data_IF_668328984739
#
_entry.id   IF_668328984739
#
_cell.length_a   1.000
_cell.length_b   1.000
_cell.length_c   1.000
_cell.angle_alpha   90.00
_cell.angle_beta   90.00
_cell.angle_gamma   90.00
#
_symmetry.space_group_name_H-M   'P 1'
#
loop_
_entity.id
_entity.type
_entity.pdbx_description
1 polymer ?
#
# COMPACT_ATOMS: atom_id res chain seq x y z
N UNK A 1 3.81 -21.65 -20.99
CA UNK A 1 3.40 -20.85 -20.54
C UNK A 1 4.21 -20.41 -19.11
N UNK A 2 4.39 -19.30 -19.73
CA UNK A 2 5.68 -18.69 -18.57
C UNK A 2 4.74 -17.54 -17.72
N UNK A 3 3.72 -17.37 -17.19
CA UNK A 3 2.76 -16.34 -16.69
C UNK A 3 1.84 -16.63 -15.82
N UNK A 4 1.62 -17.64 -15.50
CA UNK A 4 1.49 -18.72 -14.25
C UNK A 4 1.68 -18.85 -13.12
N UNK A 5 2.65 -18.37 -11.75
CA UNK A 5 3.11 -19.04 -10.65
C UNK A 5 2.38 -17.71 -9.84
N UNK A 6 1.91 -16.37 -9.74
CA UNK A 6 1.64 -15.46 -9.38
C UNK A 6 0.55 -14.52 -9.31
N UNK A 7 -0.51 -14.68 -10.60
CA UNK A 7 -1.65 -14.29 -11.01
C UNK A 7 -2.78 -14.47 -9.96
N UNK A 8 -3.18 -13.69 -8.98
CA UNK A 8 -4.19 -13.66 -8.75
C UNK A 8 -5.36 -13.57 -9.45
N UNK A 9 -6.76 -14.17 -9.10
CA UNK A 9 -7.78 -13.77 -9.58
C UNK A 9 -8.35 -12.52 -9.99
N UNK A 10 -8.81 -12.56 -11.00
CA UNK A 10 -8.65 -11.00 -12.02
C UNK A 10 -10.39 -11.35 -12.79
N UNK A 11 -11.47 -10.20 -12.97
CA UNK A 11 -12.56 -10.70 -13.19
C UNK A 11 -12.82 -9.20 -13.78
N UNK A 12 -14.40 -9.27 -14.31
CA UNK A 12 -15.02 -8.41 -14.85
C UNK A 12 -15.17 -8.48 -16.15
N UNK A 13 -16.42 -7.70 -16.27
CA UNK A 13 -16.34 -7.33 -18.00
C UNK A 13 -16.06 -5.97 -18.23
N UNK A 14 -15.15 -6.12 -19.04
CA UNK A 14 -14.51 -4.53 -19.57
C UNK A 14 -15.08 -4.44 -21.31
N UNK A 15 -15.52 -2.83 -21.72
CA UNK A 15 -15.88 -2.84 -22.50
C UNK A 15 -15.87 -1.02 -23.13
N UNK A 16 -15.29 -0.82 -24.64
CA UNK A 16 -15.21 0.19 -25.10
C UNK A 16 -16.01 0.97 -26.02
N UNK A 17 -16.28 1.98 -26.01
CA UNK A 17 -17.35 2.59 -26.89
C UNK A 17 -16.81 3.35 -27.34
N UNK A 18 -16.34 4.05 -28.62
CA UNK A 18 -15.29 5.27 -28.84
C UNK A 18 -14.95 5.16 -30.64
N UNK A 19 -14.30 5.84 -30.90
CA UNK A 19 -13.61 5.92 -32.09
C UNK A 19 -11.99 6.08 -32.38
N UNK A 20 -11.38 5.21 -32.82
CA UNK A 20 -9.84 5.18 -33.16
C UNK A 20 -9.68 5.56 -34.33
N UNK A 21 -8.92 6.77 -34.62
CA UNK A 21 -8.36 7.24 -35.60
C UNK A 21 -6.74 7.88 -35.61
N UNK A 22 -6.10 8.70 -36.51
CA UNK A 22 -5.24 9.08 -36.72
C UNK A 22 -4.40 7.84 -37.48
N UNK A 23 -3.00 8.32 -37.21
CA UNK A 23 -2.02 6.64 -37.89
C UNK A 23 -1.42 5.79 -36.41
N UNK A 24 -0.98 4.55 -37.49
CA UNK A 24 -0.46 3.54 -36.75
C UNK A 24 0.45 4.39 -35.51
N UNK A 25 1.93 5.00 -35.50
CA UNK A 25 2.45 5.64 -35.10
C UNK A 25 1.67 6.60 -34.49
N UNK A 26 0.54 7.52 -34.60
CA UNK A 26 -0.12 8.37 -33.71
C UNK A 26 -1.39 7.79 -33.21
N UNK A 27 -1.88 6.90 -33.07
CA UNK A 27 -3.40 7.21 -32.79
C UNK A 27 -4.24 7.62 -31.94
N UNK A 28 -4.95 8.25 -32.03
CA UNK A 28 -6.24 9.37 -31.52
C UNK A 28 -7.15 8.37 -30.76
N UNK A 29 -7.10 8.64 -29.95
CA UNK A 29 -8.75 7.28 -28.92
C UNK A 29 -9.35 8.43 -28.98
N UNK A 30 -10.79 8.44 -28.58
CA UNK A 30 -11.94 9.10 -28.35
C UNK A 30 -13.20 8.24 -27.86
N UNK A 31 -13.53 8.11 -26.72
CA UNK A 31 -14.69 7.68 -26.08
C UNK A 31 -15.02 7.02 -24.96
N UNK A 32 -15.40 6.25 -24.57
CA UNK A 32 -15.71 6.11 -23.21
C UNK A 32 -15.19 4.43 -22.84
N UNK A 33 -14.50 4.12 -21.77
CA UNK A 33 -14.44 2.86 -20.78
C UNK A 33 -14.96 2.56 -19.98
N UNK A 34 -15.57 1.08 -19.37
CA UNK A 34 -16.32 0.92 -18.64
C UNK A 34 -16.05 -0.62 -17.58
N UNK A 35 -15.59 -0.83 -17.07
CA UNK A 35 -15.23 -2.30 -16.36
C UNK A 35 -16.51 -2.13 -15.38
N UNK A 36 -17.08 -3.50 -15.25
CA UNK A 36 -18.19 -3.48 -14.50
C UNK A 36 -17.57 -5.01 -13.76
N UNK A 37 -18.50 -4.82 -12.69
CA UNK A 37 -18.18 -6.57 -11.83
C UNK A 37 -16.97 -6.49 -11.60
N UNK A 38 -16.28 -5.65 -11.57
CA UNK A 38 -14.16 -6.16 -11.67
C UNK A 38 -14.02 -6.55 -10.14
N UNK A 39 -12.61 -7.82 -10.07
CA UNK A 39 -12.10 -8.35 -9.00
C UNK A 39 -11.13 -8.60 -8.90
N UNK A 40 -10.53 -8.35 -8.18
CA UNK A 40 -8.93 -8.16 -8.18
C UNK A 40 -8.62 -8.85 -6.54
N UNK A 41 -7.92 -10.28 -6.73
CA UNK A 41 -7.37 -10.79 -5.46
C UNK A 41 -6.34 -12.10 -6.07
N UNK A 42 -5.26 -11.38 -4.95
CA UNK A 42 -3.81 -12.05 -5.47
C UNK A 42 -3.28 -12.10 -4.00
N UNK A 43 -2.83 -13.47 -3.69
CA UNK A 43 -2.36 -13.39 -1.91
C UNK A 43 -0.82 -12.62 -1.60
N UNK A 44 -0.10 -12.15 -2.70
CA UNK A 44 0.36 -11.00 -2.81
C UNK A 44 0.35 -9.37 -2.14
N UNK A 45 -0.91 -9.08 -2.34
CA UNK A 45 -2.18 -7.78 -2.01
C UNK A 45 -2.90 -7.83 -0.66
N UNK A 46 -2.47 -6.98 0.29
CA UNK A 46 -3.03 -7.27 1.63
C UNK A 46 -4.69 -6.79 1.35
N UNK A 47 -5.47 -6.66 0.03
CA UNK A 47 -6.26 -5.90 -0.25
C UNK A 47 -6.85 -7.23 -1.30
N UNK A 48 -8.65 -7.59 -1.03
CA UNK A 48 -9.22 -8.05 -1.99
C UNK A 48 -10.08 -6.86 -2.25
N UNK A 49 -10.00 -6.55 -3.42
CA UNK A 49 -11.19 -5.83 -4.16
C UNK A 49 -12.25 -6.56 -5.04
N UNK A 50 -13.38 -5.84 -5.20
CA UNK A 50 -14.48 -6.47 -5.59
C UNK A 50 -15.43 -5.53 -6.31
N UNK A 51 -16.87 -5.81 -6.55
CA UNK A 51 -17.47 -5.15 -7.50
C UNK A 51 -17.13 -3.58 -7.75
N UNK A 52 -15.88 -3.99 -8.60
CA UNK A 52 -14.79 -2.71 -9.08
C UNK A 52 -15.63 -2.10 -9.94
N UNK A 53 -16.72 -1.08 -10.24
CA UNK A 53 -17.37 -0.17 -11.76
C UNK A 53 -16.31 1.15 -11.29
N UNK A 54 -15.44 0.97 -13.12
CA UNK A 54 -14.86 1.92 -12.99
C UNK A 54 -15.39 2.50 -14.62
N UNK A 55 -15.69 3.99 -14.67
CA UNK A 55 -16.12 4.66 -16.00
C UNK A 55 -14.50 5.59 -16.17
N UNK A 56 -14.10 5.95 -17.55
CA UNK A 56 -13.27 6.63 -17.72
C UNK A 56 -13.74 7.29 -19.47
N UNK A 57 -13.65 8.30 -19.68
CA UNK A 57 -14.32 9.02 -20.40
C UNK A 57 -12.82 9.47 -21.06
N UNK A 58 -12.37 9.16 -22.55
CA UNK A 58 -11.25 9.86 -23.25
C UNK A 58 -11.63 10.52 -24.14
N UNK A 59 -10.96 11.60 -23.90
CA UNK A 59 -11.37 13.27 -24.76
C UNK A 59 -9.64 13.57 -25.38
N UNK A 60 -9.43 13.37 -26.76
CA UNK A 60 -7.86 13.61 -27.46
C UNK A 60 -6.81 13.21 -26.44
N UNK A 61 -6.18 13.73 -25.94
CA UNK A 61 -4.71 13.53 -24.99
C UNK A 61 -5.59 13.68 -24.14
N UNK A 62 -6.84 13.33 -22.87
CA UNK A 62 -7.01 13.42 -21.81
C UNK A 62 -8.04 12.46 -21.68
N UNK A 63 -7.86 11.52 -20.60
CA UNK A 63 -8.74 10.74 -19.48
C UNK A 63 -9.50 11.22 -18.35
N UNK A 64 -10.83 10.79 -18.11
CA UNK A 64 -11.39 11.21 -16.45
C UNK A 64 -11.42 9.66 -16.73
N UNK A 65 -11.02 9.72 -14.57
CA UNK A 65 -11.44 8.53 -14.65
C UNK A 65 -12.13 8.49 -12.93
N UNK A 66 -13.16 7.87 -12.92
CA UNK A 66 -14.45 7.85 -11.95
C UNK A 66 -14.49 6.19 -11.38
N UNK A 67 -14.22 5.75 -10.62
CA UNK A 67 -14.37 4.39 -10.08
C UNK A 67 -14.70 3.87 -8.60
N UNK A 68 -15.51 3.16 -8.18
CA UNK A 68 -16.16 2.94 -7.16
C UNK A 68 -15.75 1.22 -6.97
N UNK A 69 -15.62 0.72 -5.52
CA UNK A 69 -14.99 -0.58 -5.31
C UNK A 69 -15.26 -1.19 -3.87
N UNK A 70 -15.48 -2.62 -3.26
CA UNK A 70 -15.39 -2.55 -2.47
C UNK A 70 -14.22 -3.23 -1.93
N UNK A 71 -13.57 -3.70 -0.48
CA UNK A 71 -12.79 -4.13 0.04
C UNK A 71 -12.79 -5.04 1.55
N UNK A 72 -13.80 -5.80 1.56
CA UNK A 72 -14.51 -6.64 2.32
C UNK A 72 -15.80 -6.13 2.57
N UNK A 73 -16.55 -5.61 3.70
CA UNK A 73 -17.60 -4.38 3.52
C UNK A 73 -17.46 -2.96 3.30
N UNK A 74 -16.20 -2.37 3.39
CA UNK A 74 -15.81 -1.03 3.31
C UNK A 74 -15.99 -0.45 1.84
N UNK A 75 -16.22 0.39 1.06
CA UNK A 75 -16.61 1.39 -0.30
C UNK A 75 -15.36 2.31 0.01
N UNK A 76 -14.46 1.95 -1.65
CA UNK A 76 -13.87 2.99 -1.78
C UNK A 76 -14.16 3.58 -3.01
N UNK A 77 -13.77 4.43 -3.26
CA UNK A 77 -13.91 5.42 -4.66
C UNK A 77 -12.36 5.91 -5.00
N UNK A 78 -12.38 5.85 -5.99
CA UNK A 78 -11.06 6.43 -7.03
C UNK A 78 -11.66 7.68 -7.89
N UNK A 79 -11.13 8.39 -8.43
CA UNK A 79 -11.39 9.62 -9.30
C UNK A 79 -10.02 10.27 -9.59
N UNK A 80 -9.79 10.74 -10.80
CA UNK A 80 -8.77 11.70 -11.47
C UNK A 80 -9.19 11.80 -12.98
N UNK A 81 -7.61 12.39 -13.26
CA UNK A 81 -7.55 12.45 -14.42
C UNK A 81 -5.92 11.74 -15.31
N UNK A 82 -5.93 11.39 -16.03
CA UNK A 82 -4.54 11.03 -17.38
C UNK A 82 -4.30 11.78 -18.30
N UNK A 83 -3.15 13.06 -18.10
CA UNK A 83 -3.37 13.33 -19.56
C UNK A 83 -1.63 13.26 -19.97
N UNK A 84 -1.64 12.94 -21.17
CA UNK A 84 -0.80 12.46 -22.70
C UNK A 84 -0.02 13.48 -23.28
N UNK A 85 -0.41 14.63 -23.23
CA UNK A 85 -0.57 15.15 -24.38
C UNK A 85 0.75 15.78 -24.68
N UNK A 86 1.71 16.03 -23.46
CA UNK A 86 2.92 16.25 -23.66
C UNK A 86 3.74 15.68 -22.78
N UNK A 87 3.95 16.01 -21.34
CA UNK A 87 4.56 15.38 -20.33
C UNK A 87 3.58 14.19 -19.45
N UNK A 88 3.29 13.20 -19.66
CA UNK A 88 2.32 12.14 -19.03
C UNK A 88 2.27 12.47 -17.55
N UNK A 89 0.86 12.78 -17.39
CA UNK A 89 0.59 12.94 -15.99
C UNK A 89 -0.68 12.16 -15.53
N UNK A 90 -0.61 11.52 -14.46
CA UNK A 90 -1.61 10.61 -13.70
C UNK A 90 -2.20 11.78 -12.10
N UNK A 91 -3.05 11.94 -12.09
CA UNK A 91 -3.75 12.49 -10.90
C UNK A 91 -4.56 11.82 -10.38
N UNK A 92 -4.86 11.24 -9.22
CA UNK A 92 -5.53 10.43 -8.56
C UNK A 92 -5.88 10.87 -7.31
N UNK A 93 -7.40 10.60 -7.11
CA UNK A 93 -7.66 10.54 -5.39
C UNK A 93 -8.34 9.61 -5.00
N UNK A 94 -8.01 8.80 -4.26
CA UNK A 94 -8.66 7.95 -3.46
C UNK A 94 -9.18 8.27 -2.03
N UNK A 95 -10.63 7.98 -2.36
CA UNK A 95 -11.22 7.87 -0.68
C UNK A 95 -11.82 6.85 -0.48
N UNK A 96 -11.73 5.97 0.80
CA UNK A 96 -12.40 4.69 1.39
C UNK A 96 -12.96 5.11 2.81
N UNK A 97 -13.51 3.98 3.07
CA UNK A 97 -14.51 3.67 4.03
C UNK A 97 -14.26 2.29 4.78
N UNK A 98 -14.00 2.32 6.02
CA UNK A 98 -13.45 1.07 6.40
C UNK A 98 -13.24 -0.29 5.34
N UNK A 99 -12.08 0.16 4.46
CA UNK A 99 -11.55 -0.68 3.68
C UNK A 99 -11.07 -2.02 4.41
N UNK A 100 -11.55 -2.96 3.94
CA UNK A 100 -10.48 -4.45 4.94
C UNK A 100 -9.40 -4.03 4.31
N UNK A 101 -8.17 -4.27 5.02
CA UNK A 101 -6.67 -4.86 4.74
C UNK A 101 -6.19 -6.39 5.29
N UNK A 102 -5.78 -7.04 4.62
CA UNK A 102 -5.18 -8.43 5.58
C UNK A 102 -3.97 -8.88 4.93
N UNK A 103 -2.84 -8.85 5.57
CA UNK A 103 -1.67 -9.54 5.76
C UNK A 103 -1.85 -10.36 6.37
N UNK A 104 -2.08 -11.47 5.86
CA UNK A 104 -1.92 -13.12 6.94
C UNK A 104 -0.60 -12.97 7.10
N UNK A 105 0.14 -13.38 8.68
CA UNK A 105 -1.06 -13.87 9.55
C UNK A 105 -0.97 -12.60 10.22
N UNK A 106 -0.09 -11.01 10.17
CA UNK A 106 0.69 -10.28 11.16
C UNK A 106 -0.61 -8.59 11.13
N UNK A 107 -1.49 -8.60 10.01
CA UNK A 107 -2.32 -7.77 10.05
C UNK A 107 -3.54 -7.82 9.70
N UNK A 108 -4.74 -7.47 10.33
CA UNK A 108 -6.35 -7.52 9.95
C UNK A 108 -6.71 -5.88 10.08
N UNK A 109 -7.01 -4.90 9.40
CA UNK A 109 -7.01 -3.69 9.72
C UNK A 109 -8.16 -2.93 8.79
N UNK A 110 -8.97 -2.32 9.66
CA UNK A 110 -10.13 -1.24 8.70
C UNK A 110 -9.34 0.10 7.78
N UNK A 111 -9.75 0.25 7.12
CA UNK A 111 -8.65 1.56 6.80
C UNK A 111 -10.19 2.61 6.20
N UNK A 112 -9.17 3.86 6.42
CA UNK A 112 -10.31 4.85 5.85
C UNK A 112 -9.38 5.70 5.07
N UNK A 113 -9.11 6.05 4.38
CA UNK A 113 -7.34 6.47 3.57
C UNK A 113 -8.56 8.05 2.84
N UNK A 114 -7.82 8.70 2.81
CA UNK A 114 -8.07 10.15 1.93
C UNK A 114 -6.70 10.21 1.36
N UNK A 115 -6.56 9.86 -0.32
CA UNK A 115 -5.36 9.75 -0.59
C UNK A 115 -5.27 10.92 -1.76
N UNK A 116 -3.92 11.62 -1.92
CA UNK A 116 -3.74 12.34 -3.18
C UNK A 116 -2.55 11.53 -4.10
N UNK A 117 -2.66 10.69 -5.59
CA UNK A 117 -1.45 10.89 -6.23
C UNK A 117 -1.25 11.51 -7.26
N UNK A 118 0.01 11.68 -7.10
CA UNK A 118 0.74 12.06 -8.78
C UNK A 118 1.78 12.07 -9.33
N UNK A 119 1.56 10.89 -10.62
CA UNK A 119 2.45 10.49 -11.29
C UNK A 119 3.23 11.26 -12.40
N UNK A 120 4.54 11.55 -12.32
CA UNK A 120 5.00 11.91 -13.49
C UNK A 120 6.17 11.08 -14.11
N UNK A 121 5.42 10.12 -15.00
CA UNK A 121 5.60 8.70 -15.67
C UNK A 121 7.47 9.35 -16.97
N UNK A 122 7.33 10.10 -17.50
CA UNK A 122 8.63 10.26 -18.12
C UNK A 122 9.90 10.78 -17.21
N UNK A 123 9.28 12.03 -15.68
CA UNK A 123 10.33 12.14 -14.81
C UNK A 123 10.71 10.95 -13.75
N UNK A 124 9.57 10.31 -13.98
CA UNK A 124 9.84 9.51 -12.40
C UNK A 124 9.92 9.61 -11.65
N UNK A 125 8.57 10.55 -11.18
CA UNK A 125 8.16 11.37 -9.78
C UNK A 125 6.95 10.34 -9.73
N UNK A 126 6.45 10.49 -8.48
CA UNK A 126 5.84 10.45 -7.78
C UNK A 126 5.72 10.84 -6.61
N UNK A 127 4.49 11.60 -6.14
CA UNK A 127 3.94 12.23 -4.92
C UNK A 127 2.56 11.71 -4.39
N UNK A 128 2.38 11.09 -3.25
CA UNK A 128 1.80 10.28 -2.18
C UNK A 128 1.30 11.43 -1.08
N UNK A 129 0.16 11.95 -0.87
CA UNK A 129 -0.43 13.24 0.02
C UNK A 129 -1.51 12.38 0.57
N UNK A 130 -1.69 12.72 2.12
CA UNK A 130 -2.94 12.14 2.50
C UNK A 130 -2.96 11.57 3.81
N UNK A 131 -4.25 11.58 4.19
CA UNK A 131 -3.91 10.40 6.01
C UNK A 131 -5.29 9.39 5.66
N UNK A 132 -4.84 8.76 6.49
CA UNK A 132 -5.25 7.29 6.59
C UNK A 132 -5.61 6.89 7.98
N UNK A 133 -6.76 6.86 8.49
CA UNK A 133 -7.34 6.65 9.87
C UNK A 133 -7.69 4.94 9.89
N UNK A 134 -6.98 4.61 11.24
CA UNK A 134 -7.38 3.22 11.06
C UNK A 134 -8.40 3.20 12.18
N UNK A 135 -9.47 3.13 12.33
CA UNK A 135 -10.58 3.06 13.50
C UNK A 135 -10.18 1.33 14.06
N UNK A 136 -10.15 0.01 13.14
CA UNK A 136 -9.77 -0.80 13.80
C UNK A 136 -8.90 -1.26 13.59
N UNK A 137 -7.55 -2.33 14.29
CA UNK A 137 -6.93 -3.28 13.73
C UNK A 137 -6.50 -4.58 14.66
N UNK A 138 -6.11 -5.62 14.36
CA UNK A 138 -5.63 -6.33 14.89
C UNK A 138 -4.01 -6.80 14.41
N UNK A 139 -3.34 -6.34 15.14
CA UNK A 139 -1.52 -6.78 14.66
C UNK A 139 -0.75 -7.72 15.35
N UNK A 140 -1.18 -8.89 14.99
CA UNK A 140 -0.45 -9.99 15.70
C UNK A 140 1.63 -10.36 15.18
N UNK A 141 1.77 -10.27 16.45
CA UNK A 141 3.24 -10.90 16.65
C UNK A 141 2.99 -11.99 16.28
N UNK A 142 4.19 -12.57 15.22
CA UNK A 142 4.28 -14.06 14.50
C UNK A 142 5.15 -14.92 16.29
N UNK A 143 4.57 -16.25 16.52
CA UNK A 143 4.93 -16.62 16.91
C UNK A 143 6.36 -16.61 16.98
N UNK A 144 7.35 -16.49 17.83
CA UNK A 144 8.95 -17.52 17.54
C UNK A 144 8.85 -18.03 17.18
N UNK A 145 8.63 -18.34 16.09
CA UNK A 145 9.60 -19.78 15.50
C UNK A 145 10.77 -19.98 16.16
N UNK A 146 11.26 -20.97 16.45
CA UNK A 146 12.53 -21.70 17.53
C UNK A 146 13.80 -20.98 16.35
N UNK A 147 14.80 -20.01 17.21
CA UNK A 147 15.50 -19.34 16.27
C UNK A 147 16.01 -20.01 15.26
N UNK A 148 16.21 -19.61 14.19
CA UNK A 148 17.07 -20.31 13.22
C UNK A 148 18.11 -19.81 13.27
N UNK A 149 18.99 -20.70 13.47
CA UNK A 149 20.58 -19.91 13.67
C UNK A 149 21.12 -19.18 12.38
N UNK A 150 21.01 -18.09 12.34
CA UNK A 150 21.45 -17.11 10.95
C UNK A 150 22.35 -18.27 10.42
N UNK A 151 22.62 -18.15 9.24
CA UNK A 151 23.63 -18.71 8.70
C UNK A 151 24.82 -17.93 8.91
N UNK A 152 25.87 -17.93 9.69
CA UNK A 152 27.38 -16.58 9.73
C UNK A 152 27.21 -16.26 8.83
N UNK A 153 27.18 -14.72 9.07
CA UNK A 153 27.64 -14.11 7.83
C UNK A 153 28.70 -13.78 7.20
N UNK A 154 29.80 -15.21 7.53
CA UNK A 154 31.26 -15.37 6.68
C UNK A 154 30.64 -16.80 5.51
N UNK A 155 29.29 -17.07 5.55
CA UNK A 155 28.70 -17.75 4.48
C UNK A 155 28.46 -17.35 3.27
N UNK A 156 29.20 -17.33 2.27
CA UNK A 156 28.81 -16.33 0.85
C UNK A 156 28.36 -18.18 0.53
N UNK A 157 27.16 -17.73 0.01
CA UNK A 157 26.53 -18.61 -0.87
C UNK A 157 26.75 -18.41 -2.38
N UNK A 158 27.75 -18.94 -3.04
CA UNK A 158 28.31 -18.48 -4.25
C UNK A 158 26.94 -19.58 -5.03
N UNK A 159 25.90 -19.21 -5.80
CA UNK A 159 25.56 -19.87 -6.81
C UNK A 159 25.90 -19.77 -8.06
N UNK A 160 26.62 -21.12 -8.59
CA UNK A 160 27.38 -20.97 -9.88
C UNK A 160 26.61 -20.87 -10.93
N UNK A 161 26.70 -19.66 -11.84
CA UNK A 161 25.73 -19.65 -13.54
C UNK A 161 25.11 -18.26 -13.19
N UNK A 162 25.05 -17.08 -12.33
CA UNK A 162 24.68 -16.19 -12.73
C UNK A 162 25.22 -15.28 -13.48
N UNK A 163 25.19 -15.25 -14.61
CA UNK A 163 25.94 -14.49 -15.45
C UNK A 163 26.25 -13.06 -14.88
N UNK A 164 27.32 -11.88 -14.75
CA UNK A 164 27.28 -10.91 -14.56
C UNK A 164 26.88 -9.84 -15.61
N UNK A 165 25.94 -10.13 -16.33
CA UNK A 165 25.74 -9.36 -17.60
C UNK A 165 24.41 -8.36 -17.00
N UNK A 166 23.71 -8.70 -15.75
CA UNK A 166 22.69 -7.70 -15.46
C UNK A 166 22.85 -6.65 -14.72
N UNK A 167 24.19 -5.69 -14.62
CA UNK A 167 24.19 -4.50 -14.23
C UNK A 167 24.84 -3.31 -15.35
N UNK A 168 23.87 -3.65 -16.36
CA UNK A 168 23.45 -2.34 -17.51
C UNK A 168 22.53 -2.08 -17.57
N UNK A 169 21.75 -2.18 -17.03
CA UNK A 169 20.49 -1.65 -17.49
C UNK A 169 19.74 -1.17 -15.45
N UNK A 170 20.77 -0.30 -15.11
CA UNK A 170 20.11 0.72 -14.48
C UNK A 170 19.29 1.68 -14.40
N UNK A 171 17.49 1.34 -14.62
CA UNK A 171 16.67 2.11 -14.95
C UNK A 171 16.75 3.33 -13.88
N UNK A 172 16.94 5.05 -13.79
CA UNK A 172 17.04 5.54 -13.14
C UNK A 172 15.85 5.34 -12.10
N UNK A 173 16.09 4.80 -10.44
CA UNK A 173 15.17 4.83 -10.22
C UNK A 173 13.82 6.25 -9.82
N UNK A 174 13.10 5.46 -8.90
CA UNK A 174 11.93 6.58 -8.94
C UNK A 174 11.87 7.51 -7.57
N UNK A 175 11.51 8.47 -7.80
CA UNK A 175 12.14 10.00 -7.34
C UNK A 175 10.48 10.02 -5.95
N UNK A 176 10.02 9.25 -5.64
CA UNK A 176 9.06 9.01 -4.62
C UNK A 176 8.99 9.93 -3.41
N UNK A 177 7.79 10.97 -3.17
CA UNK A 177 7.70 11.64 -2.64
C UNK A 177 6.48 11.49 -1.70
N UNK A 178 6.85 11.38 0.08
CA UNK A 178 5.36 10.80 0.17
C UNK A 178 5.18 11.50 1.57
N UNK A 179 3.70 12.23 1.55
CA UNK A 179 3.36 12.79 3.06
C UNK A 179 2.07 12.17 3.89
N UNK A 180 2.16 11.35 5.13
CA UNK A 180 0.81 10.79 4.98
C UNK A 180 0.72 10.71 6.46
N UNK A 181 -0.50 11.46 7.19
CA UNK A 181 -1.09 11.01 8.44
C UNK A 181 -1.18 10.10 8.79
N UNK A 182 -1.26 8.82 9.84
CA UNK A 182 -1.54 8.08 10.04
C UNK A 182 -2.33 7.91 11.83
N UNK A 183 -3.19 7.83 11.77
CA UNK A 183 -4.03 7.99 13.22
C UNK A 183 -4.65 6.60 13.66
N UNK A 184 -4.73 6.55 14.88
CA UNK A 184 -5.10 4.93 15.23
C UNK A 184 -6.82 5.17 16.07
N UNK A 185 -7.36 4.77 15.94
CA UNK A 185 -8.67 4.77 16.40
C UNK A 185 -8.94 3.70 17.62
N UNK A 186 -9.99 4.09 18.18
CA UNK A 186 -9.64 3.14 19.42
C UNK A 186 -10.22 1.57 19.82
N UNK A 187 -10.48 0.87 18.30
CA UNK A 187 -10.07 -0.25 18.56
C UNK A 187 -8.68 -0.74 17.82
N UNK A 188 -7.74 -0.70 18.05
CA UNK A 188 -6.88 -0.76 17.32
C UNK A 188 -5.56 -1.52 18.58
N UNK A 189 -5.69 -2.96 18.40
CA UNK A 189 -5.20 -4.46 19.11
C UNK A 189 -3.79 -4.34 18.48
N UNK A 190 -2.45 -4.41 19.53
CA UNK A 190 -1.44 -5.54 19.46
C UNK A 190 -1.85 -6.70 19.71
N UNK A 191 -1.88 -7.75 19.27
CA UNK A 191 -1.51 -8.87 20.20
C UNK A 191 -0.17 -9.67 19.91
N UNK A 192 0.38 -10.02 21.14
CA UNK A 192 1.60 -10.58 21.68
C UNK A 192 1.82 -10.92 23.11
N UNK A 193 3.37 -11.39 23.74
CA UNK A 193 3.09 -11.81 24.98
C UNK A 193 2.20 -11.96 25.82
N UNK A 194 1.53 -13.00 25.03
CA UNK A 194 0.23 -13.87 25.40
C UNK A 194 -0.84 -12.73 26.09
N UNK A 195 -0.81 -11.61 25.87
CA UNK A 195 -1.80 -10.26 25.81
C UNK A 195 -2.32 -9.50 24.80
N UNK A 196 -3.56 -8.81 24.92
CA UNK A 196 -3.95 -8.21 24.03
C UNK A 196 -3.53 -6.60 24.38
N UNK A 197 -3.05 -5.75 23.58
CA UNK A 197 -2.78 -4.18 24.10
C UNK A 197 -3.55 -3.55 23.13
N UNK A 198 -3.95 -2.72 23.60
CA UNK A 198 -4.99 -1.56 22.84
C UNK A 198 -3.74 -0.67 22.65
N UNK A 199 -3.84 -0.17 21.58
CA UNK A 199 -3.05 1.12 20.76
C UNK A 199 -3.56 2.27 20.62
N UNK A 200 -3.30 3.69 21.18
CA UNK A 200 -3.52 4.69 19.75
C UNK A 200 -2.10 5.77 19.63
N UNK A 201 -2.72 6.82 19.44
CA UNK A 201 -1.63 7.50 18.35
C UNK A 201 -1.93 7.76 17.12
N UNK A 202 -1.02 8.97 16.88
CA UNK A 202 -0.81 9.54 14.96
C UNK A 202 0.97 9.30 14.72
N UNK A 203 0.86 8.97 13.98
CA UNK A 203 2.19 9.14 12.87
C UNK A 203 2.42 10.14 11.96
N UNK A 204 3.12 10.81 11.18
CA UNK A 204 3.36 11.59 9.85
C UNK A 204 4.85 10.95 9.57
N UNK A 205 4.18 10.28 8.50
CA UNK A 205 5.20 9.43 7.64
C UNK A 205 5.29 9.97 6.55
N UNK A 206 6.81 10.33 6.08
CA UNK A 206 7.33 10.92 5.15
C UNK A 206 8.72 10.16 4.75
N UNK A 207 8.34 10.40 2.95
CA UNK A 207 9.63 9.86 2.07
C UNK A 207 10.05 10.84 1.39
N UNK A 208 11.21 10.52 0.90
CA UNK A 208 11.72 11.90 0.11
C UNK A 208 12.96 10.75 -0.79
N UNK A 209 13.36 10.84 -1.96
CA UNK A 209 13.63 10.30 -2.91
C UNK A 209 13.53 9.05 -2.99
N UNK A 210 14.41 8.81 -4.18
CA UNK A 210 14.37 7.03 -4.34
C UNK A 210 14.41 5.82 -3.58
N UNK A 211 15.48 6.42 -2.34
CA UNK A 211 16.22 5.62 -1.86
C UNK A 211 16.60 5.59 -0.49
N UNK A 212 15.62 6.75 0.41
CA UNK A 212 15.70 6.91 1.43
C UNK A 212 14.79 6.46 2.17
N UNK A 213 14.72 5.61 3.28
CA UNK A 213 14.10 5.13 4.70
C UNK A 213 12.88 5.92 4.90
N UNK A 214 11.75 5.56 4.80
CA UNK A 214 10.18 5.89 5.47
C UNK A 214 10.73 6.57 6.55
N UNK A 215 10.85 7.96 6.62
CA UNK A 215 10.62 8.42 8.48
C UNK A 215 9.10 8.40 8.80
N UNK A 216 9.10 8.69 10.20
CA UNK A 216 7.78 9.05 10.97
C UNK A 216 8.55 9.92 12.06
N UNK A 217 7.09 10.75 12.54
CA UNK A 217 6.98 11.61 13.37
C UNK A 217 5.96 11.16 14.04
N UNK A 218 6.16 11.44 15.68
CA UNK A 218 5.13 10.89 16.18
C UNK A 218 4.89 10.05 17.15
N UNK A 219 4.04 9.53 17.96
CA UNK A 219 3.88 8.70 18.93
C UNK A 219 2.57 7.18 18.97
N UNK A 220 3.23 6.16 19.30
CA UNK A 220 2.23 5.53 19.57
C UNK A 220 2.01 4.82 21.05
N UNK A 221 0.74 5.03 21.69
CA UNK A 221 0.86 4.29 23.31
C UNK A 221 0.06 3.73 23.34
N UNK A 222 0.38 3.11 24.33
CA UNK A 222 -0.98 2.29 24.87
C UNK A 222 -2.08 2.95 25.53
N UNK A 223 -3.24 2.62 25.27
CA UNK A 223 -4.45 3.20 25.75
C UNK A 223 -4.97 3.11 27.46
N UNK A 224 -4.65 2.03 27.75
CA UNK A 224 -5.10 1.43 29.44
C UNK A 224 -4.03 0.62 30.14
N UNK A 225 -3.77 0.11 31.26
CA UNK A 225 -3.34 -0.51 31.84
C UNK A 225 -3.46 -1.88 31.24
N UNK A 226 -2.20 -2.76 31.07
CA UNK A 226 -2.53 -4.16 30.83
C UNK A 226 -1.15 -5.08 31.12
N UNK A 227 -1.74 -6.09 31.49
CA UNK A 227 -1.09 -6.92 31.82
C UNK A 227 -0.68 -8.01 30.97
N UNK A 228 1.24 -8.04 30.75
CA UNK A 228 2.00 -8.68 29.75
C UNK A 228 2.71 -9.91 30.68
N UNK A 229 2.58 -11.11 29.60
CA UNK A 229 3.56 -12.25 30.04
C UNK A 229 4.58 -12.17 29.44
N UNK A 230 5.62 -11.85 29.51
CA UNK A 230 6.83 -12.32 29.19
C UNK A 230 7.96 -13.02 30.15
N UNK A 231 8.49 -14.11 29.71
CA UNK A 231 9.63 -14.72 30.41
C UNK A 231 8.63 -15.66 31.51
N UNK A 232 7.86 -15.90 31.16
CA UNK A 232 7.15 -16.55 32.21
C UNK A 232 7.15 -15.56 34.02
N UNK A 233 6.88 -14.52 33.69
CA UNK A 233 7.03 -13.68 34.24
C UNK A 233 5.48 -12.51 33.58
N UNK A 234 4.43 -12.01 34.72
CA UNK A 234 3.51 -10.94 34.94
C UNK A 234 4.21 -9.89 35.08
N UNK A 235 3.89 -9.06 34.38
CA UNK A 235 4.15 -7.15 34.41
C UNK A 235 3.35 -6.58 34.04
N UNK A 236 3.19 -5.70 35.07
CA UNK A 236 2.03 -4.58 34.65
C UNK A 236 2.69 -3.51 33.89
N UNK A 237 2.09 -3.36 32.81
CA UNK A 237 2.42 -2.09 31.60
C UNK A 237 1.42 -1.03 31.73
N UNK A 238 1.71 -0.18 32.93
CA UNK A 238 1.04 0.90 33.34
C UNK A 238 0.86 2.03 31.79
N UNK A 239 2.26 2.10 31.61
CA UNK A 239 2.41 3.50 30.68
C UNK A 239 3.46 2.61 29.67
N UNK A 240 3.00 2.97 28.38
CA UNK A 240 4.43 2.57 27.43
C UNK A 240 4.30 3.67 25.99
N UNK A 241 4.85 3.76 25.25
CA UNK A 241 4.80 4.99 24.32
C UNK A 241 6.29 4.82 23.60
N UNK A 242 6.04 4.46 22.35
CA UNK A 242 6.99 4.35 21.56
C UNK A 242 7.13 5.83 20.75
N UNK A 243 8.09 6.64 20.90
CA UNK A 243 7.88 7.94 19.84
C UNK A 243 8.97 7.75 18.90
N UNK A 244 8.56 8.38 17.52
CA UNK A 244 9.16 7.98 16.05
C UNK A 244 9.71 9.34 15.85
N UNK A 245 10.86 9.54 15.40
CA UNK A 245 11.50 11.15 15.52
C UNK A 245 12.86 10.62 14.20
N UNK A 246 12.41 9.92 13.55
CA UNK A 246 13.34 9.31 12.26
C UNK A 246 13.09 8.42 11.57
N UNK A 247 13.66 7.33 11.28
CA UNK A 247 12.97 6.50 10.22
C UNK A 247 12.22 5.57 11.18
N UNK A 248 11.10 4.81 10.28
CA UNK A 248 10.22 4.28 10.80
C UNK A 248 10.26 3.27 12.09
N UNK A 249 11.84 2.27 11.06
CA UNK A 249 12.31 1.26 11.99
C UNK A 249 12.91 1.32 13.31
N UNK A 250 12.93 2.35 13.70
CA UNK A 250 13.99 2.41 14.63
C UNK A 250 13.45 3.46 15.68
N UNK A 251 12.33 3.46 16.43
CA UNK A 251 11.57 4.22 17.50
C UNK A 251 12.39 4.54 18.92
N UNK A 252 12.21 5.35 19.55
CA UNK A 252 12.98 5.69 21.08
C UNK A 252 12.07 5.37 21.84
#
# INVERSE_FOLDING_TARGET
KPFSADVGSMGGTLSYAGKISGTVKAPRLSGDVRLKDGSISKSSLPVNLTNIQLYSAIRQDQATINGAFNSGRGVGTLTGTVDWKNDPRIQLQLNGENLLIRQAPLITALVTPKITLDVLPLSKKLTLNGEIQVPRALISMPEASVPVVNVSSDVRVVREGQNQLAILNSAKPWDIRADLMVGLGNQVVFQGFNSRIPLLGRLYLSQRGAETAMRANGAIGVSQKVKIEAYGQSLDLNRAIARFNGVLSNPT
#
